data_IF_883630969278
#
_entry.id   IF_883630969278
#
_cell.length_a   1.000
_cell.length_b   1.000
_cell.length_c   1.000
_cell.angle_alpha   90.00
_cell.angle_beta   90.00
_cell.angle_gamma   90.00
#
_symmetry.space_group_name_H-M   'P 1'
#
loop_
_entity.id
_entity.type
_entity.pdbx_description
1 polymer ?
#
# COMPACT_ATOMS: atom_id res chain seq x y z
N UNK A 1 -15.59 -21.30 2.03
CA UNK A 1 -16.04 -19.76 1.19
C UNK A 1 -16.59 -18.95 2.59
N UNK A 2 -15.74 -18.29 2.61
CA UNK A 2 -16.01 -17.12 3.65
C UNK A 2 -17.28 -16.15 3.70
N UNK A 3 -18.27 -16.45 4.90
CA UNK A 3 -19.59 -16.18 4.43
C UNK A 3 -19.69 -14.43 4.31
N UNK A 4 -20.08 -13.94 3.42
CA UNK A 4 -20.48 -12.96 3.29
C UNK A 4 -21.45 -12.26 3.80
N UNK A 5 -22.53 -12.95 3.67
CA UNK A 5 -23.58 -12.54 4.65
C UNK A 5 -23.27 -12.04 5.69
N UNK A 6 -22.28 -12.99 6.68
CA UNK A 6 -22.31 -12.82 7.81
C UNK A 6 -21.17 -11.44 8.16
N UNK A 7 -20.47 -11.49 7.23
CA UNK A 7 -19.45 -10.41 7.14
C UNK A 7 -20.66 -8.94 7.30
N UNK A 8 -21.22 -9.00 6.28
CA UNK A 8 -22.29 -7.55 5.89
C UNK A 8 -23.08 -7.31 7.27
N UNK A 9 -23.39 -8.73 7.43
CA UNK A 9 -24.68 -8.12 8.84
C UNK A 9 -23.71 -7.88 10.39
N UNK A 10 -22.16 -8.40 10.24
CA UNK A 10 -21.54 -8.00 11.39
C UNK A 10 -21.59 -6.32 11.23
N UNK A 11 -20.77 -5.88 10.22
CA UNK A 11 -20.49 -4.32 9.76
C UNK A 11 -21.79 -3.77 10.24
N UNK A 12 -23.05 -4.13 9.47
CA UNK A 12 -24.47 -3.59 9.64
C UNK A 12 -24.62 -3.40 11.28
N UNK A 13 -24.20 -4.23 11.95
CA UNK A 13 -24.06 -3.92 13.29
C UNK A 13 -23.66 -3.08 14.12
N UNK A 14 -22.24 -2.93 13.88
CA UNK A 14 -21.73 -1.49 14.04
C UNK A 14 -22.23 -0.06 13.79
N UNK A 15 -22.54 -0.19 12.72
CA UNK A 15 -23.33 1.04 12.49
C UNK A 15 -24.64 1.05 13.40
N UNK A 16 -25.30 -0.15 13.78
CA UNK A 16 -26.46 0.10 14.28
C UNK A 16 -25.90 0.52 16.02
N UNK A 17 -24.65 0.46 16.14
CA UNK A 17 -24.38 0.66 17.54
C UNK A 17 -24.72 -0.65 18.66
N UNK A 18 -24.55 -1.99 17.94
CA UNK A 18 -25.00 -2.90 18.19
C UNK A 18 -23.32 -3.70 19.05
N UNK A 19 -23.18 -3.84 20.29
CA UNK A 19 -21.80 -4.81 20.47
C UNK A 19 -21.74 -5.87 20.27
N UNK A 20 -20.13 -6.42 19.86
CA UNK A 20 -19.79 -7.29 19.17
C UNK A 20 -19.09 -8.20 20.03
N UNK A 21 -19.41 -9.51 20.16
CA UNK A 21 -18.90 -10.79 20.87
C UNK A 21 -17.25 -10.55 20.17
N UNK A 22 -16.07 -11.17 21.37
CA UNK A 22 -14.85 -11.13 21.12
C UNK A 22 -14.63 -12.34 19.29
N UNK A 23 -15.73 -13.23 19.66
CA UNK A 23 -15.61 -14.44 18.66
C UNK A 23 -16.26 -13.60 16.97
N UNK A 24 -17.01 -12.70 17.03
CA UNK A 24 -17.79 -11.80 16.05
C UNK A 24 -16.85 -11.24 15.36
N UNK A 25 -16.00 -10.38 16.28
CA UNK A 25 -14.82 -9.45 16.23
C UNK A 25 -13.87 -10.02 15.55
N UNK A 26 -13.41 -11.22 15.90
CA UNK A 26 -12.04 -11.97 15.30
C UNK A 26 -13.10 -12.24 14.44
N UNK A 27 -13.82 -13.03 13.89
CA UNK A 27 -14.62 -13.52 12.17
C UNK A 27 -14.56 -12.61 11.29
N UNK A 28 -15.18 -11.14 11.90
CA UNK A 28 -15.18 -10.46 10.92
C UNK A 28 -13.43 -9.80 10.12
N UNK A 29 -12.26 -10.01 11.26
CA UNK A 29 -10.94 -9.30 11.20
C UNK A 29 -10.69 -10.54 10.35
N UNK A 30 -11.08 -11.98 10.39
CA UNK A 30 -10.13 -12.66 9.23
C UNK A 30 -10.52 -13.02 8.30
N UNK A 31 -12.59 -12.35 8.05
CA UNK A 31 -13.21 -12.63 6.70
C UNK A 31 -12.96 -11.10 6.08
N UNK A 32 -12.49 -10.36 6.56
CA UNK A 32 -11.62 -8.97 5.90
C UNK A 32 -10.37 -9.27 5.16
N UNK A 33 -9.70 -9.68 6.59
CA UNK A 33 -7.77 -10.13 6.17
C UNK A 33 -7.26 -10.86 5.12
N UNK A 34 -8.25 -12.43 5.29
CA UNK A 34 -7.72 -13.09 4.26
C UNK A 34 -7.95 -13.13 2.57
N UNK A 35 -8.83 -12.12 2.56
CA UNK A 35 -9.23 -12.17 0.62
C UNK A 35 -8.33 -10.17 0.21
N UNK A 36 -7.96 -9.72 1.91
CA UNK A 36 -6.76 -8.90 1.09
C UNK A 36 -5.50 -9.18 1.11
N UNK A 37 -5.04 -10.54 2.27
CA UNK A 37 -3.92 -10.93 1.94
C UNK A 37 -3.68 -11.94 0.90
N UNK A 38 -4.70 -12.27 -0.03
CA UNK A 38 -4.20 -12.90 -0.94
C UNK A 38 -3.93 -12.15 -2.17
N UNK A 39 -5.05 -10.54 -2.31
CA UNK A 39 -4.63 -9.39 -3.25
C UNK A 39 -2.89 -9.03 -3.19
N UNK A 40 -2.72 -8.85 -2.30
CA UNK A 40 -1.41 -8.75 -1.56
C UNK A 40 0.06 -9.52 -1.66
N UNK A 41 -0.54 -10.89 -1.54
CA UNK A 41 0.56 -12.01 -2.39
C UNK A 41 0.39 -12.10 -3.63
N UNK A 42 -0.75 -11.51 -4.74
CA UNK A 42 -0.60 -11.71 -5.97
C UNK A 42 0.05 -10.69 -6.56
N UNK A 43 -0.04 -9.62 -6.15
CA UNK A 43 0.66 -8.58 -6.50
C UNK A 43 2.09 -8.84 -6.30
N UNK A 44 2.88 -9.41 -4.85
CA UNK A 44 4.27 -9.94 -5.60
C UNK A 44 4.14 -10.50 -6.21
N UNK A 45 3.59 -11.87 -6.41
CA UNK A 45 3.62 -12.59 -7.83
C UNK A 45 3.42 -12.48 -9.20
N UNK A 46 3.05 -10.88 -9.20
CA UNK A 46 2.77 -10.42 -10.30
C UNK A 46 4.06 -10.31 -10.66
N UNK A 47 4.68 -9.38 -9.67
CA UNK A 47 6.10 -8.33 -9.74
C UNK A 47 7.33 -9.45 -10.23
N UNK A 48 7.28 -11.02 -9.18
CA UNK A 48 8.08 -11.68 -9.52
C UNK A 48 8.11 -12.22 -11.66
N UNK A 49 6.96 -12.55 -11.82
CA UNK A 49 6.38 -13.26 -13.23
C UNK A 49 7.22 -11.75 -13.97
N UNK A 50 6.78 -10.44 -14.48
CA UNK A 50 7.02 -9.70 -14.71
C UNK A 50 8.56 -9.84 -14.98
N UNK A 51 9.40 -9.56 -13.92
CA UNK A 51 10.69 -9.80 -13.81
C UNK A 51 11.39 -11.15 -14.39
N UNK A 52 10.61 -11.82 -14.63
CA UNK A 52 11.17 -12.90 -15.30
C UNK A 52 11.00 -12.93 -16.68
N UNK A 53 9.63 -12.77 -17.06
CA UNK A 53 9.70 -12.24 -18.31
C UNK A 53 10.64 -11.16 -19.24
N UNK A 54 10.55 -10.01 -18.40
CA UNK A 54 11.96 -8.79 -19.10
C UNK A 54 13.16 -9.64 -19.18
N UNK A 55 13.20 -10.60 -17.70
CA UNK A 55 15.03 -11.03 -17.69
C UNK A 55 15.45 -11.75 -18.81
N UNK A 56 14.17 -12.67 -19.52
CA UNK A 56 14.53 -13.47 -20.92
C UNK A 56 14.57 -12.34 -22.23
N UNK A 57 14.44 -11.04 -22.63
CA UNK A 57 14.93 -10.58 -22.97
C UNK A 57 16.33 -9.76 -22.99
N UNK A 58 17.25 -9.86 -22.06
CA UNK A 58 18.39 -10.15 -21.67
C UNK A 58 18.70 -8.85 -20.51
N UNK A 59 20.01 -8.20 -20.26
CA UNK A 59 20.34 -7.57 -19.34
C UNK A 59 19.87 -6.42 -19.45
N UNK A 60 20.10 -5.93 -20.52
CA UNK A 60 19.74 -4.29 -20.94
C UNK A 60 18.22 -3.90 -20.99
N UNK A 61 17.55 -4.59 -21.65
CA UNK A 61 15.94 -5.06 -21.23
C UNK A 61 16.36 -4.78 -19.38
N UNK A 62 16.05 -5.16 -18.63
CA UNK A 62 16.16 -4.93 -17.29
C UNK A 62 16.41 -4.19 -16.28
N UNK A 63 18.18 -3.49 -17.39
CA UNK A 63 18.34 -2.69 -16.87
C UNK A 63 17.41 -1.10 -16.74
N UNK A 64 17.12 -1.06 -18.85
CA UNK A 64 15.86 0.14 -18.91
C UNK A 64 14.81 -0.18 -18.23
N UNK A 65 14.46 -0.82 -17.32
CA UNK A 65 12.97 -0.78 -16.67
C UNK A 65 13.62 -0.66 -15.06
N UNK A 66 14.82 -0.97 -14.49
CA UNK A 66 14.90 -0.85 -13.18
C UNK A 66 15.62 0.50 -13.02
N UNK A 67 15.99 1.48 -14.24
CA UNK A 67 16.36 2.49 -13.74
C UNK A 67 15.23 3.20 -13.72
N UNK A 68 14.08 3.00 -14.24
CA UNK A 68 12.87 3.96 -13.90
C UNK A 68 12.27 3.58 -12.91
N UNK A 69 12.14 2.57 -12.09
CA UNK A 69 11.30 1.68 -11.33
C UNK A 69 10.59 2.41 -10.57
N UNK A 70 11.62 3.27 -9.34
CA UNK A 70 11.95 3.77 -8.25
C UNK A 70 10.36 4.83 -8.87
N UNK A 71 10.78 5.57 -10.13
CA UNK A 71 9.54 6.98 -10.56
C UNK A 71 8.32 6.22 -10.70
N UNK A 72 8.21 5.24 -11.19
CA UNK A 72 6.88 4.16 -11.26
C UNK A 72 6.18 4.03 -10.01
N UNK A 73 7.04 3.57 -8.91
CA UNK A 73 6.65 3.02 -8.17
C UNK A 73 6.44 4.43 -6.89
N UNK A 74 6.73 5.27 -6.95
CA UNK A 74 6.29 6.75 -6.69
C UNK A 74 4.69 7.24 -6.86
N UNK A 75 4.49 7.10 -8.47
CA UNK A 75 3.35 7.11 -8.88
C UNK A 75 2.61 6.45 -7.91
N UNK A 76 2.54 5.15 -7.79
CA UNK A 76 1.57 4.47 -6.88
C UNK A 76 1.35 5.29 -5.32
N UNK A 77 2.52 5.36 -4.86
CA UNK A 77 2.31 5.93 -3.42
C UNK A 77 1.67 7.23 -3.75
N UNK A 78 2.05 8.43 -4.33
CA UNK A 78 1.04 9.45 -4.37
C UNK A 78 -0.29 8.60 -4.83
N UNK A 79 -0.93 8.46 -5.52
CA UNK A 79 -2.21 7.52 -6.04
C UNK A 79 -2.90 7.32 -4.74
N UNK A 80 -1.98 6.23 -4.27
CA UNK A 80 -2.49 5.45 -2.93
C UNK A 80 -2.98 6.66 -1.60
N UNK A 81 -1.70 7.70 -1.70
CA UNK A 81 -1.87 8.66 -0.60
C UNK A 81 -3.51 9.00 -0.51
N UNK A 82 -3.24 9.98 -2.18
CA UNK A 82 -4.84 10.60 -2.66
C UNK A 82 -6.01 9.59 -2.30
N UNK A 83 -6.10 8.99 -2.56
CA UNK A 83 -6.71 7.77 -2.47
C UNK A 83 -7.74 8.01 -1.41
N UNK A 84 -6.53 7.44 -0.49
CA UNK A 84 -6.58 7.08 0.86
C UNK A 84 -7.03 8.89 1.64
N UNK A 85 -7.05 10.19 1.38
CA UNK A 85 -7.58 10.68 2.44
C UNK A 85 -9.19 10.96 1.86
N UNK A 86 -9.87 10.13 0.65
CA UNK A 86 -11.17 10.47 0.74
C UNK A 86 -11.26 9.01 1.08
N UNK A 87 -11.23 7.81 0.63
CA UNK A 87 -11.60 6.58 1.48
C UNK A 87 -11.95 6.48 3.08
N UNK A 88 -11.37 7.01 3.43
CA UNK A 88 -10.96 7.61 5.21
C UNK A 88 -12.25 8.22 5.37
N UNK A 89 -11.97 9.26 4.94
CA UNK A 89 -13.72 9.85 5.35
C UNK A 89 -15.31 9.04 4.72
N UNK A 90 -14.79 8.08 3.66
CA UNK A 90 -15.83 7.22 3.07
C UNK A 90 -16.04 6.48 4.07
N UNK A 91 -15.65 5.68 4.93
CA UNK A 91 -15.43 4.70 5.82
C UNK A 91 -15.69 5.31 6.83
N UNK A 92 -15.63 6.51 7.59
CA UNK A 92 -16.12 7.29 8.65
C UNK A 92 -17.72 7.75 8.44
N UNK A 93 -18.38 8.05 7.25
CA UNK A 93 -19.44 7.80 6.51
C UNK A 93 -20.57 7.27 6.47
N UNK A 94 -19.67 5.78 6.14
CA UNK A 94 -20.77 4.62 5.82
C UNK A 94 -21.13 4.16 7.55
N UNK A 95 -19.65 4.32 8.82
CA UNK A 95 -19.90 3.74 9.87
C UNK A 95 -21.16 5.46 10.59
N UNK A 96 -21.24 5.97 10.30
CA UNK A 96 -22.20 6.92 10.54
C UNK A 96 -23.83 6.73 10.06
N UNK A 97 -23.46 5.40 9.22
CA UNK A 97 -24.79 5.61 8.41
C UNK A 97 -25.01 6.11 7.66
N UNK A 98 -24.30 7.25 7.31
CA UNK A 98 -24.98 8.83 6.20
C UNK A 98 -24.26 8.23 4.66
N UNK A 99 -24.71 7.66 4.31
CA UNK A 99 -24.42 6.93 2.78
C UNK A 99 -24.71 7.80 1.90
N UNK A 100 -25.67 9.05 2.01
CA UNK A 100 -25.15 10.35 1.18
C UNK A 100 -24.29 10.77 0.96
N UNK A 101 -23.95 11.16 2.02
CA UNK A 101 -22.62 11.76 2.54
C UNK A 101 -21.16 11.22 1.83
N UNK A 102 -21.11 9.56 2.23
CA UNK A 102 -20.01 8.99 1.53
C UNK A 102 -20.21 8.66 0.05
N UNK A 103 -21.52 8.82 -0.42
CA UNK A 103 -21.25 9.02 -2.36
C UNK A 103 -21.09 10.49 -2.85
N UNK A 104 -21.09 11.89 -1.92
CA UNK A 104 -20.76 12.99 -1.77
C UNK A 104 -19.30 12.96 -2.53
N UNK A 105 -18.98 12.42 -1.04
CA UNK A 105 -17.38 12.49 -0.85
C UNK A 105 -16.59 11.40 -2.09
N UNK A 106 -17.62 10.10 -2.65
CA UNK A 106 -16.82 9.05 -3.73
C UNK A 106 -16.94 10.48 -5.15
N UNK A 107 -17.98 11.11 -5.08
CA UNK A 107 -18.16 11.72 -5.99
C UNK A 107 -16.90 12.99 -6.32
N UNK A 108 -16.57 13.81 -5.14
CA UNK A 108 -15.55 14.71 -4.94
C UNK A 108 -14.27 13.84 -5.24
N UNK A 109 -14.07 12.64 -4.86
CA UNK A 109 -12.71 11.87 -4.71
C UNK A 109 -12.69 11.34 -6.87
N UNK A 110 -13.46 11.42 -7.62
CA UNK A 110 -13.62 10.86 -8.85
C UNK A 110 -13.07 12.47 -9.44
N UNK A 111 -13.71 13.55 -9.08
CA UNK A 111 -12.76 14.76 -9.73
C UNK A 111 -11.79 14.96 -8.96
N UNK A 112 -11.14 15.14 -7.88
CA UNK A 112 -10.14 15.32 -7.77
C UNK A 112 -8.95 14.43 -7.83
N UNK A 113 -8.85 12.71 -7.65
CA UNK A 113 -8.34 12.55 -8.45
C UNK A 113 -7.79 12.02 -9.72
N UNK A 114 -9.05 12.44 -10.60
CA UNK A 114 -8.61 12.42 -11.61
C UNK A 114 -8.07 13.94 -12.17
N UNK A 115 -8.02 14.86 -11.45
CA UNK A 115 -7.24 16.42 -11.86
C UNK A 115 -6.13 15.70 -11.22
N UNK A 116 -5.73 15.31 -9.75
CA UNK A 116 -4.42 14.90 -9.61
C UNK A 116 -3.64 14.09 -10.92
N UNK A 117 -4.28 12.94 -11.04
CA UNK A 117 -3.73 12.11 -12.32
C UNK A 117 -3.59 12.74 -13.40
N UNK A 118 -4.16 13.18 -13.99
CA UNK A 118 -3.42 14.34 -15.30
C UNK A 118 -2.50 14.86 -15.01
N UNK A 119 -2.37 16.19 -13.71
CA UNK A 119 -1.35 16.77 -13.67
C UNK A 119 -0.08 15.98 -13.56
N UNK A 120 -0.30 14.28 -12.77
CA UNK A 120 0.95 14.07 -12.57
C UNK A 120 1.41 12.99 -14.06
N UNK A 121 0.48 12.78 -14.84
CA UNK A 121 0.38 12.41 -16.49
C UNK A 121 1.60 13.55 -16.76
N UNK A 122 0.89 14.66 -16.97
CA UNK A 122 1.63 15.96 -17.66
C UNK A 122 2.89 15.87 -17.04
N UNK A 123 3.19 16.22 -15.89
CA UNK A 123 4.30 16.41 -15.22
C UNK A 123 5.06 15.34 -15.65
N UNK A 124 4.39 13.81 -15.31
CA UNK A 124 5.83 13.12 -15.99
C UNK A 124 6.53 12.80 -17.00
N UNK A 125 5.06 13.09 -18.55
CA UNK A 125 5.61 12.71 -19.84
C UNK A 125 6.20 14.13 -20.32
N UNK A 126 6.34 14.97 -20.00
CA UNK A 126 7.07 16.33 -19.96
C UNK A 126 8.87 15.84 -19.69
N UNK A 127 9.06 15.04 -18.89
CA UNK A 127 10.54 14.52 -17.95
C UNK A 127 10.56 13.29 -18.65
N UNK A 128 9.86 12.68 -19.31
CA UNK A 128 10.15 11.32 -19.54
C UNK A 128 11.49 10.84 -20.61
N UNK A 129 11.41 12.06 -21.34
CA UNK A 129 12.83 12.09 -22.40
C UNK A 129 14.09 11.82 -21.80
N UNK A 130 14.07 13.24 -20.36
CA UNK A 130 15.55 13.63 -19.34
C UNK A 130 15.72 12.95 -18.78
N UNK A 131 14.75 11.79 -17.91
CA UNK A 131 14.91 11.39 -17.07
C UNK A 131 16.05 10.20 -16.82
N UNK A 132 16.30 9.44 -18.07
CA UNK A 132 17.15 8.72 -17.98
C UNK A 132 18.71 9.28 -17.86
N UNK A 133 18.44 10.35 -19.04
CA UNK A 133 19.68 11.11 -18.26
C UNK A 133 20.14 11.57 -17.20
N UNK A 134 19.27 12.37 -16.35
CA UNK A 134 19.18 12.66 -15.15
C UNK A 134 19.91 11.40 -13.81
N UNK A 135 19.16 10.35 -14.11
CA UNK A 135 19.40 8.75 -13.63
C UNK A 135 20.76 8.64 -14.34
N UNK A 136 21.79 8.95 -14.86
CA UNK A 136 22.77 8.81 -15.62
C UNK A 136 22.79 7.36 -16.61
N UNK A 137 21.64 7.18 -16.83
CA UNK A 137 21.64 5.95 -17.47
C UNK A 137 22.54 6.07 -19.13
N UNK A 138 22.95 4.41 -19.31
CA UNK A 138 23.61 4.46 -20.61
C UNK A 138 23.00 5.19 -22.39
N UNK A 139 23.42 5.54 -22.91
CA UNK A 139 22.64 5.73 -24.21
C UNK A 139 22.04 4.45 -24.86
N UNK A 140 22.65 3.07 -24.28
CA UNK A 140 22.00 1.96 -25.06
C UNK A 140 20.57 1.90 -24.23
N UNK A 141 20.56 2.22 -23.04
CA UNK A 141 19.30 1.81 -22.36
C UNK A 141 18.63 2.61 -22.59
N UNK A 142 18.67 4.21 -22.16
CA UNK A 142 18.05 5.58 -22.05
C UNK A 142 16.64 5.57 -23.08
N UNK A 143 16.45 5.35 -24.58
CA UNK A 143 15.39 4.98 -25.53
C UNK A 143 13.93 4.63 -25.00
N UNK A 144 14.77 2.60 -24.32
CA UNK A 144 13.65 1.92 -23.93
C UNK A 144 13.16 2.28 -22.31
N UNK A 145 13.88 2.70 -21.46
CA UNK A 145 14.03 3.54 -20.24
C UNK A 145 12.66 4.60 -20.64
N UNK A 146 12.85 5.50 -21.51
CA UNK A 146 12.03 6.59 -21.77
C UNK A 146 10.70 6.01 -22.16
N UNK A 147 10.60 5.20 -22.93
CA UNK A 147 9.29 4.61 -23.79
C UNK A 147 8.75 4.16 -22.56
N UNK A 148 9.37 3.31 -21.48
CA UNK A 148 8.68 2.68 -20.54
C UNK A 148 8.17 3.65 -19.88
N UNK A 149 8.75 4.66 -19.40
CA UNK A 149 8.46 5.69 -18.29
C UNK A 149 7.48 6.29 -18.67
N UNK A 150 7.24 6.16 -20.10
CA UNK A 150 6.23 7.72 -20.43
C UNK A 150 4.93 6.54 -20.70
N UNK A 151 5.03 5.75 -21.27
CA UNK A 151 3.61 4.52 -21.79
C UNK A 151 3.16 4.51 -20.01
N UNK A 152 4.07 3.90 -18.83
CA UNK A 152 3.42 4.32 -17.58
C UNK A 152 2.79 5.45 -17.06
N UNK A 153 3.70 6.22 -17.66
CA UNK A 153 3.16 7.63 -16.62
C UNK A 153 1.56 7.91 -17.17
N UNK A 154 1.47 7.49 -18.84
CA UNK A 154 0.30 7.97 -19.72
C UNK A 154 -1.30 6.83 -18.89
N UNK A 155 -0.60 5.87 -18.38
CA UNK A 155 -1.50 4.90 -17.29
C UNK A 155 -2.06 5.75 -16.64
N UNK A 156 -1.12 6.46 -15.50
CA UNK A 156 -1.80 6.86 -14.00
C UNK A 156 -2.82 7.68 -14.02
N UNK A 157 -3.77 8.19 -14.99
CA UNK A 157 -5.58 7.80 -14.30
C UNK A 157 -6.07 7.04 -14.55
N UNK A 158 -5.66 5.72 -15.32
CA UNK A 158 -6.65 4.28 -14.88
C UNK A 158 -5.83 3.77 -13.70
N UNK A 159 -4.66 3.74 -13.23
CA UNK A 159 -3.75 3.51 -12.01
C UNK A 159 -4.56 4.08 -10.77
N UNK A 160 -5.10 5.15 -10.95
CA UNK A 160 -5.79 6.48 -9.91
C UNK A 160 -6.70 5.44 -9.87
N UNK A 161 -7.41 5.54 -11.06
CA UNK A 161 -9.11 5.26 -10.75
C UNK A 161 -9.13 3.67 -9.95
N UNK A 162 -7.80 2.27 -10.44
CA UNK A 162 -8.37 1.31 -9.80
C UNK A 162 -7.95 1.24 -8.87
N UNK A 163 -7.09 2.33 -7.78
CA UNK A 163 -6.22 2.75 -6.55
C UNK A 163 -7.56 3.06 -5.85
N UNK A 164 -8.08 4.30 -6.39
CA UNK A 164 -9.31 4.64 -6.18
C UNK A 164 -10.96 3.81 -5.68
N UNK A 165 -10.92 3.16 -6.50
CA UNK A 165 -11.99 1.94 -6.21
C UNK A 165 -11.86 1.24 -5.42
N UNK A 166 -10.46 0.45 -5.45
CA UNK A 166 -10.47 -0.58 -4.59
C UNK A 166 -10.65 -0.19 -3.05
N UNK A 167 -9.79 1.09 -2.60
CA UNK A 167 -10.07 1.67 -1.18
C UNK A 167 -11.36 2.31 -1.23
N UNK A 168 -12.03 2.37 -1.48
CA UNK A 168 -13.79 2.69 -1.71
C UNK A 168 -14.20 1.19 -1.19
N UNK A 169 -14.36 0.32 -2.25
CA UNK A 169 -14.68 -0.78 -1.82
C UNK A 169 -14.58 -1.65 -0.71
N UNK A 170 -12.84 -1.63 0.10
CA UNK A 170 -12.52 -1.64 1.00
C UNK A 170 -13.45 -0.88 2.45
N UNK A 171 -13.15 0.53 2.11
CA UNK A 171 -14.20 1.37 2.89
C UNK A 171 -15.18 1.03 3.55
N UNK A 172 -15.97 0.22 2.26
CA UNK A 172 -17.25 -0.43 2.33
C UNK A 172 -17.78 -1.98 2.81
N UNK A 173 -16.32 -2.27 3.10
CA UNK A 173 -16.29 -3.80 3.79
C UNK A 173 -16.54 -4.63 2.88
N UNK A 174 -15.86 -4.71 1.36
CA UNK A 174 -15.84 -5.16 0.56
C UNK A 174 -14.44 -5.33 -0.27
N UNK A 175 -13.84 -6.48 0.94
CA UNK A 175 -12.45 -6.76 0.41
C UNK A 175 -12.24 -8.10 -0.96
N UNK A 176 -13.28 -8.86 -1.08
CA UNK A 176 -13.57 -9.72 -2.24
C UNK A 176 -13.54 -9.32 -3.42
N UNK A 177 -14.19 -8.34 -3.99
CA UNK A 177 -13.43 -7.74 -5.48
C UNK A 177 -12.39 -7.12 -5.39
N UNK A 178 -11.99 -6.12 -4.65
CA UNK A 178 -10.52 -6.06 -5.26
C UNK A 178 -9.60 -7.26 -4.88
N UNK A 179 -9.68 -8.08 -4.00
CA UNK A 179 -8.60 -9.28 -4.36
C UNK A 179 -9.04 -9.88 -5.76
N UNK A 180 -10.08 -10.25 -6.29
CA UNK A 180 -10.67 -10.88 -7.31
C UNK A 180 -9.81 -10.64 -8.36
N UNK A 181 -10.33 -8.71 -8.42
CA UNK A 181 -9.70 -7.69 -9.59
C UNK A 181 -7.83 -8.03 -9.36
N UNK A 182 -7.48 -8.36 -8.26
CA UNK A 182 -5.15 -8.14 -8.27
C UNK A 182 -5.28 -9.69 -8.86
N UNK A 183 -6.25 -10.86 -8.65
CA UNK A 183 -5.87 -11.98 -9.31
C UNK A 183 -6.70 -11.79 -10.84
N UNK A 184 -7.35 -11.43 -11.18
CA UNK A 184 -7.73 -11.06 -12.80
C UNK A 184 -6.42 -10.02 -13.28
N UNK A 185 -5.86 -9.34 -12.64
CA UNK A 185 -4.71 -8.35 -12.57
C UNK A 185 -3.77 -9.03 -13.22
N UNK A 186 -3.46 -9.71 -12.47
CA UNK A 186 -2.38 -10.42 -12.45
C UNK A 186 -1.86 -11.58 -14.00
N UNK A 187 -2.87 -12.16 -14.00
CA UNK A 187 -3.60 -12.97 -15.04
C UNK A 187 -3.56 -12.32 -16.30
N UNK A 188 -4.20 -11.25 -16.61
CA UNK A 188 -3.98 -10.30 -17.55
C UNK A 188 -2.40 -9.80 -17.85
N UNK A 189 -1.96 -9.60 -16.69
CA UNK A 189 -0.95 -9.15 -17.21
C UNK A 189 0.64 -9.91 -17.78
N UNK A 190 0.36 -11.36 -17.73
CA UNK A 190 0.66 -12.24 -17.90
C UNK A 190 0.33 -12.56 -19.47
N UNK A 191 -0.56 -12.83 -19.96
CA UNK A 191 -1.17 -12.89 -20.96
C UNK A 191 -0.57 -11.44 -21.99
N UNK A 192 -1.17 -10.49 -21.62
CA UNK A 192 -0.57 -8.95 -22.34
C UNK A 192 0.82 -9.31 -22.50
N UNK A 193 1.54 -9.41 -21.44
CA UNK A 193 2.92 -9.63 -21.22
C UNK A 193 3.71 -10.35 -22.28
N UNK A 194 3.12 -11.26 -22.25
CA UNK A 194 3.44 -12.76 -23.54
C UNK A 194 3.29 -11.96 -24.98
N UNK A 195 1.83 -11.52 -24.90
CA UNK A 195 1.46 -11.47 -26.26
C UNK A 195 2.23 -10.25 -26.82
N UNK A 196 2.23 -8.84 -26.09
CA UNK A 196 3.60 -7.43 -26.58
C UNK A 196 4.86 -7.68 -26.82
N UNK A 197 5.72 -8.68 -25.51
CA UNK A 197 6.70 -9.00 -25.51
C UNK A 197 7.57 -9.57 -27.02
N UNK A 198 6.80 -11.52 -26.95
CA UNK A 198 7.29 -12.24 -27.15
C UNK A 198 6.58 -12.41 -28.91
N UNK A 199 5.12 -12.02 -29.23
CA UNK A 199 4.29 -12.42 -30.13
C UNK A 199 4.57 -11.21 -30.91
N UNK A 200 4.40 -9.79 -30.49
CA UNK A 200 4.35 -8.47 -31.19
C UNK A 200 5.82 -8.21 -31.62
N UNK A 201 6.81 -8.98 -30.54
CA UNK A 201 8.36 -8.33 -30.42
C UNK A 201 8.78 -6.78 -30.43
N UNK A 202 7.63 -6.69 -29.28
CA UNK A 202 8.21 -5.12 -28.80
C UNK A 202 8.78 -4.89 -28.24
N UNK A 203 9.95 -5.94 -27.30
CA UNK A 203 10.46 -5.79 -26.11
C UNK A 203 10.21 -5.13 -25.10
N UNK A 204 10.85 -4.27 -24.81
CA UNK A 204 10.90 -3.42 -23.21
C UNK A 204 9.24 -2.45 -23.20
N UNK A 205 9.21 -1.92 -24.14
CA UNK A 205 7.82 -0.96 -24.81
C UNK A 205 6.59 -1.90 -24.21
N UNK A 206 6.95 -3.65 -24.91
CA UNK A 206 5.45 -4.43 -25.15
C UNK A 206 5.17 -4.70 -23.71
N UNK A 207 6.28 -4.39 -22.78
CA UNK A 207 5.89 -5.10 -21.31
C UNK A 207 5.29 -3.79 -20.48
N UNK A 208 5.55 -2.89 -20.97
CA UNK A 208 4.84 -1.35 -20.28
C UNK A 208 3.45 -1.47 -21.29
N UNK A 209 3.19 -1.66 -22.19
CA UNK A 209 2.10 -2.07 -23.07
C UNK A 209 0.92 -3.15 -22.30
N UNK A 210 1.67 -4.12 -22.16
CA UNK A 210 0.82 -5.52 -21.28
C UNK A 210 0.39 -5.38 -20.08
N UNK A 211 1.25 -4.65 -19.33
CA UNK A 211 1.13 -4.19 -17.14
C UNK A 211 -0.51 -3.05 -17.88
N UNK A 212 -0.04 -1.23 -18.80
CA UNK A 212 -1.01 -0.77 -18.74
C UNK A 212 -2.08 -1.17 -19.47
N UNK A 213 -1.95 -2.10 -20.39
CA UNK A 213 -3.48 -3.01 -20.54
C UNK A 213 -4.77 -3.09 -19.52
N UNK A 214 -3.41 -4.28 -19.00
CA UNK A 214 -4.44 -4.88 -17.73
C UNK A 214 -4.76 -3.81 -16.76
N UNK A 215 -4.19 -2.74 -16.14
CA UNK A 215 -4.24 -1.43 -15.32
C UNK A 215 -5.75 -1.18 -15.87
N UNK A 216 -5.35 -0.97 -16.79
CA UNK A 216 -6.77 -0.28 -17.92
C UNK A 216 -8.07 -0.90 -17.57
N UNK A 217 -7.84 -2.07 -17.85
CA UNK A 217 -9.13 -3.22 -18.11
C UNK A 217 -9.79 -3.35 -16.23
N UNK A 218 -8.85 -3.56 -15.57
CA UNK A 218 -9.36 -4.23 -13.69
C UNK A 218 -9.91 -2.73 -13.42
N UNK A 219 -8.83 -1.38 -13.40
CA UNK A 219 -9.53 -0.49 -13.03
C UNK A 219 -10.62 -0.09 -13.27
N UNK A 220 -11.20 -0.13 -14.53
CA UNK A 220 -12.62 0.06 -15.32
C UNK A 220 -13.42 -1.16 -15.07
N UNK A 221 -13.42 -1.96 -14.66
CA UNK A 221 -13.90 -3.26 -13.89
C UNK A 221 -14.48 -2.69 -12.62
N UNK A 222 -13.65 -2.82 -12.01
CA UNK A 222 -13.88 -2.17 -10.72
C UNK A 222 -13.75 -1.25 -10.17
N UNK A 223 -13.77 -0.27 -10.98
CA UNK A 223 -14.80 1.68 -11.05
C UNK A 223 -16.04 0.79 -10.91
N UNK A 224 -16.71 0.28 -12.26
CA UNK A 224 -18.26 -0.17 -12.27
C UNK A 224 -18.17 -1.14 -11.49
N UNK A 225 -17.74 -1.77 -10.43
CA UNK A 225 -17.98 -2.38 -9.53
C UNK A 225 -18.73 -1.48 -8.49
N UNK A 226 -17.48 -0.45 -7.98
CA UNK A 226 -17.48 0.41 -7.39
C UNK A 226 -18.75 1.71 -7.49
N UNK A 227 -18.68 2.00 -8.25
CA UNK A 227 -20.01 3.45 -8.97
C UNK A 227 -21.35 2.57 -9.70
N UNK A 228 -21.13 1.13 -10.04
CA UNK A 228 -22.78 0.98 -10.22
C UNK A 228 -23.27 -0.27 -9.48
N UNK A 229 -22.60 -1.45 -8.75
CA UNK A 229 -23.12 -2.77 -8.29
C UNK A 229 -22.92 -2.58 -7.05
N UNK A 230 -22.09 -1.75 -6.22
CA UNK A 230 -22.15 -2.01 -4.76
C UNK A 230 -23.34 -1.25 -4.01
N UNK A 231 -23.70 -1.91 -3.17
CA UNK A 231 -24.85 -2.06 -2.49
C UNK A 231 -25.06 -0.78 -1.24
N UNK A 232 -24.01 0.01 -1.15
CA UNK A 232 -23.56 1.36 -0.39
C UNK A 232 -23.46 2.45 -1.13
N UNK A 233 -22.54 2.44 -2.35
CA UNK A 233 -21.37 3.64 -3.10
C UNK A 233 -22.36 3.41 -4.50
N UNK A 234 -23.23 2.77 -5.37
CA UNK A 234 -23.53 2.70 -5.95
C UNK A 234 -24.27 4.20 -6.27
N UNK A 235 -23.78 4.79 -7.63
CA UNK A 235 -24.09 6.26 -7.41
C UNK A 235 -25.80 6.67 -7.76
N UNK A 236 -26.28 5.41 -8.73
CA UNK A 236 -27.66 5.23 -8.85
C UNK A 236 -28.41 5.32 -7.74
N UNK A 237 -28.34 4.80 -6.56
CA UNK A 237 -29.03 4.99 -5.21
C UNK A 237 -28.79 6.14 -4.34
N UNK A 238 -28.39 7.68 -5.33
CA UNK A 238 -28.56 9.19 -4.72
C UNK A 238 -29.45 9.77 -5.61
N UNK A 239 -30.19 10.22 -5.50
CA UNK A 239 -30.98 11.50 -6.52
C UNK A 239 -30.39 12.52 -6.22
N UNK A 240 -29.72 13.00 -5.12
CA UNK A 240 -29.33 14.17 -5.03
C UNK A 240 -28.09 14.74 -5.93
N UNK A 241 -28.05 16.20 -6.32
CA UNK A 241 -27.40 16.62 -7.14
C UNK A 241 -26.28 16.25 -6.74
N UNK A 242 -25.10 16.60 -7.31
CA UNK A 242 -23.65 16.94 -6.95
C UNK A 242 -23.76 18.09 -6.50
N UNK A 243 -23.09 19.06 -5.31
CA UNK A 243 -22.62 20.26 -4.71
C UNK A 243 -21.28 19.47 -4.29
N UNK A 244 -20.69 20.66 -4.65
CA UNK A 244 -19.14 20.85 -4.30
C UNK A 244 -19.16 21.74 -2.79
N UNK A 245 -18.26 20.71 -2.28
CA UNK A 245 -17.84 21.11 -0.88
C UNK A 245 -16.69 21.02 -0.71
N UNK A 246 -15.79 22.03 -0.45
CA UNK A 246 -14.27 22.10 -0.13
C UNK A 246 -13.87 21.85 0.74
N UNK A 247 -15.04 21.54 1.98
CA UNK A 247 -14.43 20.62 3.40
C UNK A 247 -13.72 19.11 2.98
N UNK A 248 -14.68 18.48 2.00
CA UNK A 248 -14.62 17.44 2.06
C UNK A 248 -13.00 17.27 1.38
N UNK A 249 -12.59 18.18 0.07
CA UNK A 249 -11.77 17.92 -0.68
C UNK A 249 -10.18 18.94 0.64
N UNK A 250 -10.83 20.04 1.63
CA UNK A 250 -9.97 20.51 2.95
C UNK A 250 -9.03 18.87 3.85
N UNK A 251 -10.23 18.06 3.76
CA UNK A 251 -9.93 16.83 4.50
C UNK A 251 -9.23 15.79 4.23
N UNK A 252 -9.81 15.45 2.96
CA UNK A 252 -8.79 14.60 2.23
C UNK A 252 -7.29 15.07 2.06
N UNK A 253 -6.90 16.47 2.22
CA UNK A 253 -5.11 17.19 2.25
C UNK A 253 -4.94 16.63 3.03
N UNK A 254 -5.66 16.69 4.02
CA UNK A 254 -5.47 17.00 5.63
C UNK A 254 -5.05 15.60 5.90
N UNK A 255 -5.76 14.68 5.09
CA UNK A 255 -5.06 13.27 5.83
C UNK A 255 -4.58 12.78 4.48
N UNK A 256 -4.30 13.33 3.24
CA UNK A 256 -3.12 12.49 2.38
C UNK A 256 -1.71 13.30 2.05
N UNK A 257 -1.63 14.07 2.68
CA UNK A 257 -0.43 15.25 2.29
C UNK A 257 0.62 14.44 3.27
N UNK A 258 0.38 14.67 4.36
CA UNK A 258 1.44 13.42 5.32
C UNK A 258 1.67 12.24 4.90
N UNK A 259 0.82 11.43 4.44
CA UNK A 259 0.97 10.43 3.39
C UNK A 259 1.65 10.30 2.51
N UNK A 260 1.92 11.01 1.47
CA UNK A 260 2.30 11.72 0.33
C UNK A 260 3.66 12.23 0.41
N UNK A 261 3.65 12.80 1.60
CA UNK A 261 5.37 13.27 1.91
C UNK A 261 6.38 12.18 2.62
N UNK A 262 5.30 11.84 3.30
CA UNK A 262 5.84 10.34 3.70
C UNK A 262 6.54 9.30 2.25
N UNK A 263 5.83 9.05 1.62
CA UNK A 263 5.96 8.02 -0.12
C UNK A 263 7.59 9.05 -0.55
N UNK A 264 7.35 10.19 -0.41
CA UNK A 264 8.67 10.88 -1.02
C UNK A 264 9.80 10.51 -0.57
N UNK A 265 9.38 10.81 0.96
CA UNK A 265 11.06 10.98 1.66
C UNK A 265 11.43 9.32 1.86
N UNK A 266 10.36 8.12 2.02
CA UNK A 266 10.97 7.05 1.74
C UNK A 266 11.69 6.72 1.07
N UNK A 267 11.28 7.06 -0.32
CA UNK A 267 11.62 6.67 -1.88
C UNK A 267 13.27 7.27 -1.67
N UNK A 268 13.17 8.36 -0.88
CA UNK A 268 14.89 9.10 -0.96
C UNK A 268 15.79 8.18 0.15
N UNK A 269 15.09 8.03 1.25
CA UNK A 269 15.76 7.20 1.94
C UNK A 269 16.21 5.58 1.38
N UNK A 270 15.00 5.14 0.48
CA UNK A 270 15.85 3.87 -0.47
C UNK A 270 16.96 4.31 -1.25
N UNK A 271 17.08 5.16 -1.47
CA UNK A 271 17.71 5.78 -2.21
C UNK A 271 19.50 6.25 -1.68
N UNK A 272 19.48 6.38 -0.33
CA UNK A 272 20.55 6.66 0.73
C UNK A 272 20.73 5.48 0.83
N UNK A 273 19.82 4.12 1.05
CA UNK A 273 20.02 2.50 1.41
C UNK A 273 21.20 1.98 0.32
N UNK A 274 20.18 2.71 -0.84
CA UNK A 274 21.41 1.96 -2.03
C UNK A 274 23.18 2.06 -1.74
N UNK A 275 23.31 3.26 -1.44
CA UNK A 275 24.21 4.16 -1.12
C UNK A 275 25.26 3.95 -0.73
N UNK A 276 24.39 3.47 0.72
CA UNK A 276 25.39 2.54 2.15
C UNK A 276 25.50 1.37 1.35
N UNK A 277 24.74 0.33 0.70
CA UNK A 277 25.18 -0.64 0.26
C UNK A 277 25.75 -1.14 -0.98
N UNK A 278 26.18 -0.13 -1.71
CA UNK A 278 27.04 -0.21 -3.05
C UNK A 278 28.41 -0.37 -3.00
N UNK A 279 29.13 0.25 -1.94
CA UNK A 279 30.30 -0.06 -2.03
C UNK A 279 31.16 -1.10 -1.06
N UNK A 280 29.97 -2.20 -0.83
CA UNK A 280 30.09 -3.39 0.28
C UNK A 280 30.29 -4.44 -1.14
N UNK A 281 30.01 -4.55 -2.25
CA UNK A 281 30.09 -4.84 -3.37
C UNK A 281 29.25 -5.36 -4.54
N UNK A 282 29.58 -6.63 -5.16
CA UNK A 282 28.56 -6.45 -5.91
C UNK A 282 27.54 -8.17 -4.93
N UNK A 283 28.20 -8.94 -4.95
CA UNK A 283 28.18 -10.04 -4.06
C UNK A 283 26.80 -9.31 -3.03
N UNK A 284 27.07 -8.59 -2.71
CA UNK A 284 26.41 -7.88 -1.10
C UNK A 284 25.16 -7.57 -1.93
N UNK A 285 25.62 -6.50 -3.06
CA UNK A 285 24.18 -5.72 -3.81
C UNK A 285 22.98 -6.99 -4.24
N UNK A 286 23.43 -8.14 -4.76
CA UNK A 286 23.03 -8.78 -5.03
C UNK A 286 22.31 -9.49 -4.11
N UNK A 287 22.81 -9.93 -3.08
CA UNK A 287 22.48 -10.90 -2.08
C UNK A 287 21.29 -10.00 -1.07
N UNK A 288 21.28 -8.11 -1.39
CA UNK A 288 20.72 -7.44 -0.62
C UNK A 288 19.24 -7.57 -1.58
N UNK A 289 19.53 -7.43 -2.47
CA UNK A 289 17.93 -7.29 -3.67
C UNK A 289 17.37 -8.73 -3.61
N UNK A 290 17.92 -10.16 -3.36
CA UNK A 290 17.17 -11.12 -3.73
C UNK A 290 16.83 -11.34 -1.81
N UNK A 291 17.38 -10.32 -1.11
CA UNK A 291 16.36 -10.93 0.82
C UNK A 291 15.58 -9.96 0.81
N UNK A 292 15.32 -8.57 0.13
CA UNK A 292 14.46 -7.83 -0.39
C UNK A 292 13.50 -8.46 -0.82
N UNK A 293 13.69 -8.74 -1.65
CA UNK A 293 12.22 -10.05 -2.60
C UNK A 293 11.70 -10.86 -1.92
N UNK A 294 12.46 -11.72 -1.39
CA UNK A 294 11.98 -12.69 -0.24
C UNK A 294 11.35 -12.32 1.11
N UNK A 295 11.73 -11.29 1.52
CA UNK A 295 10.96 -10.56 2.64
C UNK A 295 10.09 -9.88 2.54
N UNK A 296 9.45 -9.75 1.44
CA UNK A 296 8.54 -9.59 0.78
C UNK A 296 7.33 -10.30 1.15
N UNK A 297 7.45 -11.62 0.34
CA UNK A 297 6.11 -12.52 0.76
C UNK A 297 5.99 -12.48 2.53
N UNK A 298 6.99 -12.56 3.05
CA UNK A 298 6.34 -12.55 4.84
C UNK A 298 5.85 -11.50 5.24
N UNK A 299 6.01 -10.69 4.48
CA UNK A 299 5.57 -8.66 5.44
C UNK A 299 4.22 -8.47 4.63
N UNK A 300 3.81 -8.79 3.61
CA UNK A 300 2.83 -8.61 3.04
C UNK A 300 1.34 -9.08 3.49
N UNK A 301 0.95 -10.20 4.52
CA UNK A 301 0.42 -10.58 4.80
C UNK A 301 0.09 -9.56 6.04
N UNK A 302 0.63 -8.48 6.59
CA UNK A 302 0.84 -7.85 7.53
C UNK A 302 -0.03 -6.30 6.87
N UNK A 303 -0.20 -6.42 5.31
CA UNK A 303 -0.76 -5.05 5.17
C UNK A 303 -2.25 -5.48 4.69
N UNK A 304 -2.42 -6.82 4.49
CA UNK A 304 -3.80 -7.36 4.19
C UNK A 304 -4.04 -7.27 5.26
N UNK A 305 -4.02 -7.27 6.83
CA UNK A 305 -4.38 -7.41 7.86
C UNK A 305 -4.53 -5.93 7.89
N UNK A 306 -3.63 -4.86 7.65
CA UNK A 306 -3.64 -3.58 8.11
C UNK A 306 -4.93 -2.73 7.50
N UNK A 307 -5.22 -3.54 6.04
CA UNK A 307 -6.29 -2.90 4.81
C UNK A 307 -7.78 -3.37 5.94
N UNK A 308 -8.04 -4.65 6.05
CA UNK A 308 -8.98 -4.55 7.19
C UNK A 308 -8.76 -4.08 8.50
N UNK A 309 -7.57 -3.40 9.05
CA UNK A 309 -8.19 -2.52 10.40
C UNK A 309 -8.19 -1.18 10.04
N UNK A 310 -7.99 -0.56 9.09
CA UNK A 310 -8.30 0.61 8.15
C UNK A 310 -10.02 0.73 8.30
N UNK A 311 -10.50 -0.30 7.52
CA UNK A 311 -11.85 -0.39 7.69
C UNK A 311 -12.41 -0.69 8.33
N UNK A 312 -12.48 -1.15 9.89
CA UNK A 312 -12.88 -1.75 10.58
C UNK A 312 -13.01 -0.62 12.14
N UNK A 313 -11.80 -0.11 12.06
CA UNK A 313 -11.44 1.48 12.83
C UNK A 313 -11.96 2.37 12.43
N UNK A 314 -11.99 2.58 11.16
CA UNK A 314 -12.68 3.91 10.00
C UNK A 314 -14.05 3.92 10.11
N UNK A 315 -14.86 2.67 10.27
CA UNK A 315 -16.50 2.57 9.91
C UNK A 315 -16.74 3.08 12.06
N UNK A 316 -15.96 2.06 12.68
CA UNK A 316 -16.42 1.89 14.01
C UNK A 316 -16.05 3.58 14.75
N UNK A 317 -15.31 4.54 14.28
CA UNK A 317 -14.68 5.82 14.50
C UNK A 317 -16.08 6.67 13.65
N UNK A 318 -16.66 6.43 12.68
CA UNK A 318 -17.89 6.87 11.93
C UNK A 318 -19.24 6.80 13.14
N UNK A 319 -19.28 5.67 13.41
CA UNK A 319 -20.63 4.80 14.56
C UNK A 319 -19.88 5.55 15.75
N UNK A 320 -19.25 6.34 16.00
CA UNK A 320 -19.17 7.10 17.23
C UNK A 320 -18.49 5.75 18.83
N UNK A 321 -18.14 4.73 18.64
CA UNK A 321 -17.55 3.47 18.59
C UNK A 321 -16.70 3.48 19.19
N UNK A 322 -15.76 4.18 20.23
CA UNK A 322 -14.50 4.34 20.29
C UNK A 322 -13.70 3.02 21.50
N UNK A 323 -14.95 2.53 21.92
CA UNK A 323 -14.47 0.98 22.55
C UNK A 323 -14.57 -0.03 22.01
N UNK A 324 -15.01 0.20 20.65
CA UNK A 324 -14.78 -0.78 19.52
C UNK A 324 -13.65 -1.03 18.57
N UNK A 325 -13.32 0.62 18.69
CA UNK A 325 -11.99 0.82 17.64
C UNK A 325 -10.78 0.49 18.55
N UNK A 326 -10.90 0.35 19.67
CA UNK A 326 -9.87 -0.17 20.92
C UNK A 326 -9.63 -1.57 20.58
N UNK A 327 -10.73 -2.38 20.59
CA UNK A 327 -10.56 -3.88 20.81
C UNK A 327 -10.41 -4.19 19.26
N UNK A 328 -10.93 -3.26 18.12
CA UNK A 328 -10.35 -3.81 16.98
C UNK A 328 -8.79 -3.48 16.21
N UNK A 329 -8.45 -2.24 17.18
CA UNK A 329 -7.17 -2.23 16.98
C UNK A 329 -5.87 -3.15 17.74
N UNK A 330 -6.49 -3.43 19.20
CA UNK A 330 -5.56 -4.46 19.91
C UNK A 330 -5.48 -5.63 18.91
N UNK A 331 -6.93 -6.28 18.73
CA UNK A 331 -6.89 -7.62 17.63
C UNK A 331 -6.17 -7.61 16.59
N UNK A 332 -6.85 -6.48 15.55
CA UNK A 332 -5.82 -6.96 14.50
C UNK A 332 -4.48 -6.47 14.21
N UNK A 333 -3.74 -5.42 15.51
CA UNK A 333 -2.69 -5.45 15.90
C UNK A 333 -1.74 -6.95 16.11
N UNK A 334 -2.71 -7.59 17.01
CA UNK A 334 -1.94 -8.80 17.85
C UNK A 334 -2.09 -9.88 16.78
N UNK A 335 -3.30 -10.02 15.72
CA UNK A 335 -3.12 -10.91 15.12
C UNK A 335 -2.08 -10.82 13.94
N UNK A 336 -1.65 -9.64 13.62
CA UNK A 336 -0.74 -9.53 12.50
C UNK A 336 0.66 -9.62 12.92
N UNK A 337 0.61 -9.62 14.54
CA UNK A 337 2.33 -9.66 15.24
C UNK A 337 2.32 -11.24 14.88
N UNK A 338 1.39 -12.31 15.52
CA UNK A 338 1.26 -13.72 15.57
C UNK A 338 1.17 -14.09 14.17
N UNK A 339 0.50 -13.71 13.21
CA UNK A 339 0.72 -13.72 11.11
C UNK A 339 2.06 -13.56 11.44
N UNK A 340 3.10 -12.80 11.25
CA UNK A 340 3.75 -12.53 10.80
C UNK A 340 4.99 -13.18 11.78
N UNK A 341 5.11 -13.16 12.98
CA UNK A 341 5.69 -13.96 13.58
C UNK A 341 5.77 -15.36 12.89
N UNK A 342 4.95 -15.96 12.84
CA UNK A 342 5.20 -17.33 11.91
C UNK A 342 5.53 -17.24 10.82
N UNK A 343 5.51 -16.48 10.01
CA UNK A 343 5.93 -16.28 8.96
C UNK A 343 7.46 -15.84 8.83
N UNK A 344 8.11 -15.11 10.03
CA UNK A 344 9.51 -15.06 10.06
C UNK A 344 9.76 -16.31 10.59
N UNK A 345 9.33 -16.87 11.21
CA UNK A 345 9.78 -19.13 11.63
C UNK A 345 10.23 -19.45 10.23
N UNK A 346 9.22 -18.99 9.33
CA UNK A 346 9.23 -19.66 8.14
C UNK A 346 10.47 -19.33 7.21
N UNK A 347 10.66 -17.79 7.39
CA UNK A 347 11.28 -16.96 6.63
C UNK A 347 12.89 -17.80 7.50
N UNK A 348 13.07 -17.81 8.29
CA UNK A 348 14.21 -18.25 9.64
C UNK A 348 14.77 -19.08 8.55
N UNK A 349 13.48 -20.76 9.10
CA UNK A 349 13.90 -21.94 8.69
C UNK A 349 14.29 -22.22 6.99
N UNK A 350 13.39 -21.38 6.17
CA UNK A 350 13.75 -22.08 4.41
C UNK A 350 14.27 -20.45 3.84
N UNK A 351 14.95 -19.83 5.06
CA UNK A 351 15.86 -19.07 4.25
C UNK A 351 16.85 -19.58 3.13
N UNK A 352 18.06 -20.57 3.47
CA UNK A 352 18.59 -20.77 2.26
C UNK A 352 17.94 -21.36 0.85
N UNK A 353 16.24 -22.04 1.27
CA UNK A 353 15.96 -22.20 0.18
C UNK A 353 15.24 -20.84 -0.54
N UNK A 354 14.42 -19.84 -0.23
CA UNK A 354 14.10 -19.13 -0.60
C UNK A 354 15.17 -18.18 -1.58
N UNK A 355 16.44 -17.87 -1.10
CA UNK A 355 17.31 -17.50 -1.47
C UNK A 355 18.06 -18.70 -2.83
N UNK A 356 18.14 -19.30 -2.45
CA UNK A 356 18.83 -20.73 -3.64
C UNK A 356 17.75 -20.58 -4.42
N UNK A 357 16.08 -20.53 -4.52
CA UNK A 357 15.63 -20.68 -5.53
C UNK A 357 15.55 -19.31 -6.36
N UNK A 358 16.22 -18.41 -6.10
CA UNK A 358 16.38 -16.86 -7.25
C UNK A 358 18.27 -17.11 -7.56
N UNK A 359 19.04 -17.54 -7.15
CA UNK A 359 20.26 -17.69 -7.21
C UNK A 359 21.22 -19.12 -7.43
N UNK A 360 22.04 -19.59 -8.06
CA UNK A 360 23.04 -20.82 -8.00
C UNK A 360 24.17 -20.43 -7.00
N UNK A 361 24.33 -19.11 -7.13
CA UNK A 361 25.91 -18.63 -6.24
C UNK A 361 25.91 -19.02 -5.24
N UNK A 362 26.51 -19.53 -4.47
CA UNK A 362 26.58 -20.61 -2.82
C UNK A 362 26.97 -18.83 -1.84
N UNK A 363 28.12 -17.76 -2.03
CA UNK A 363 28.09 -16.54 -1.52
C UNK A 363 27.27 -15.56 -1.24
N UNK A 364 26.63 -15.80 -2.94
CA UNK A 364 24.96 -14.74 -2.82
C UNK A 364 24.25 -15.57 -1.65
N UNK A 365 23.90 -16.82 -1.81
CA UNK A 365 22.82 -17.37 -0.85
C UNK A 365 23.49 -17.63 0.74
N UNK A 366 24.66 -17.78 0.74
CA UNK A 366 24.93 -17.46 2.48
C UNK A 366 24.92 -16.37 2.51
N UNK A 367 24.90 -14.89 2.09
CA UNK A 367 24.90 -13.99 2.60
C UNK A 367 23.45 -13.58 2.74
N UNK A 368 22.39 -13.78 1.56
CA UNK A 368 20.95 -13.72 1.59
C UNK A 368 20.51 -14.73 2.76
N UNK A 369 20.61 -15.82 3.34
CA UNK A 369 20.18 -16.46 4.37
C UNK A 369 20.57 -15.46 5.81
N UNK A 370 22.18 -15.30 5.36
CA UNK A 370 22.32 -14.66 7.24
C UNK A 370 21.25 -13.15 7.43
N UNK A 371 21.15 -12.78 6.13
CA UNK A 371 20.56 -11.04 6.59
C UNK A 371 19.10 -11.51 6.94
N UNK A 372 18.73 -12.60 6.11
CA UNK A 372 17.26 -13.12 6.60
C UNK A 372 16.50 -13.66 7.85
N UNK A 373 17.85 -14.15 8.27
CA UNK A 373 17.68 -14.87 9.70
C UNK A 373 17.52 -13.17 10.44
N UNK A 374 18.32 -12.54 10.36
CA UNK A 374 18.55 -11.77 11.22
C UNK A 374 16.66 -10.80 11.61
N UNK A 375 16.78 -10.90 10.09
CA UNK A 375 15.04 -9.90 9.68
C UNK A 375 13.91 -10.12 10.62
N UNK A 376 13.92 -11.83 10.68
CA UNK A 376 13.21 -12.77 10.89
C UNK A 376 12.16 -12.79 12.40
N UNK A 377 13.43 -12.01 13.15
CA UNK A 377 13.24 -11.95 14.44
C UNK A 377 12.59 -10.35 14.77
N UNK A 378 12.29 -9.33 14.02
CA UNK A 378 12.43 -8.43 13.76
C UNK A 378 10.40 -8.26 13.29
N UNK A 379 10.15 -9.32 12.65
CA UNK A 379 8.67 -9.61 11.99
C UNK A 379 7.89 -9.33 12.79
N UNK A 380 7.48 -9.61 13.61
CA UNK A 380 6.45 -9.42 14.56
C UNK A 380 6.24 -7.38 15.11
N UNK A 381 7.39 -6.94 15.14
CA UNK A 381 7.37 -5.69 15.20
C UNK A 381 7.34 -4.93 14.57
N UNK A 382 7.72 -5.73 13.21
CA UNK A 382 7.51 -4.93 11.90
C UNK A 382 5.72 -5.22 11.91
N UNK A 383 4.74 -6.03 11.77
CA UNK A 383 3.47 -6.40 12.14
C UNK A 383 2.85 -5.17 12.54
N UNK A 384 3.15 -4.98 13.70
CA UNK A 384 2.79 -3.89 15.11
C UNK A 384 3.24 -2.19 14.36
N UNK A 385 4.26 -1.93 13.41
CA UNK A 385 4.28 -0.92 12.58
C UNK A 385 3.46 -1.02 11.48
N UNK A 386 3.22 -1.38 11.04
CA UNK A 386 2.52 -1.84 9.24
C UNK A 386 0.80 -1.77 9.90
N UNK A 387 0.34 -2.59 10.97
CA UNK A 387 -1.28 -2.62 11.13
C UNK A 387 -1.31 -1.67 12.01
N UNK A 388 -0.34 -0.88 12.99
CA UNK A 388 -0.43 -0.40 13.86
C UNK A 388 -0.48 1.57 13.00
N UNK A 389 0.02 1.64 12.03
CA UNK A 389 0.04 2.66 11.15
C UNK A 389 -1.46 2.43 10.35
N UNK A 390 -1.81 1.43 9.85
CA UNK A 390 -3.24 1.29 9.61
C UNK A 390 -4.14 1.67 10.69
N UNK A 391 -4.57 1.35 11.77
CA UNK A 391 -5.32 1.47 12.71
C UNK A 391 -5.50 2.98 12.60
N UNK A 392 -4.37 3.86 12.55
CA UNK A 392 -4.18 5.24 12.86
C UNK A 392 -4.89 6.03 12.00
N UNK A 393 -4.64 5.64 10.58
CA UNK A 393 -4.74 6.23 8.91
C UNK A 393 -6.33 5.73 8.95
N UNK A 394 -7.13 4.62 9.46
CA UNK A 394 -8.26 4.77 9.73
C UNK A 394 -9.74 5.16 10.53
N UNK A 395 -8.74 6.16 11.46
CA UNK A 395 -8.93 6.67 12.27
C UNK A 395 -8.88 8.14 12.13
N UNK A 396 -8.13 8.27 10.66
CA UNK A 396 -7.76 9.76 10.31
C UNK A 396 -6.58 10.46 10.31
N UNK A 397 -6.00 9.96 12.01
CA UNK A 397 -4.47 10.42 12.81
C UNK A 397 -3.58 10.14 11.35
N UNK A 398 -3.10 10.59 10.59
CA UNK A 398 -2.02 10.54 9.49
C UNK A 398 -0.41 11.04 10.03
N UNK A 399 -1.06 12.42 10.26
CA UNK A 399 0.47 12.91 10.36
C UNK A 399 1.53 12.92 11.49
N UNK A 400 0.91 12.58 12.69
CA UNK A 400 2.11 11.55 13.53
C UNK A 400 2.91 10.55 13.23
N UNK A 401 1.80 9.21 12.68
CA UNK A 401 2.59 8.09 12.35
C UNK A 401 3.34 8.63 11.03
N UNK A 402 3.29 9.17 10.01
CA UNK A 402 3.98 9.55 9.08
C UNK A 402 5.50 10.14 9.47
N UNK A 403 5.43 11.45 10.56
CA UNK A 403 6.30 11.65 10.98
C UNK A 403 7.14 10.13 12.00
N UNK A 404 6.36 9.43 12.52
CA UNK A 404 6.98 8.46 13.21
C UNK A 404 7.71 7.36 12.20
N UNK A 405 7.13 7.08 11.32
CA UNK A 405 8.01 6.55 10.28
C UNK A 405 9.12 6.72 9.42
N UNK A 406 9.13 8.65 9.19
CA UNK A 406 10.11 9.37 8.70
C UNK A 406 11.35 8.89 9.82
N UNK A 407 11.06 9.59 11.14
CA UNK A 407 12.17 9.70 12.31
C UNK A 407 12.54 8.13 12.46
N UNK A 408 11.66 7.46 12.46
CA UNK A 408 12.75 5.99 12.73
C UNK A 408 13.24 5.87 11.44
N UNK A 409 13.01 5.69 10.11
CA UNK A 409 13.43 5.71 8.86
C UNK A 409 15.10 6.55 8.81
N UNK A 410 14.79 7.92 9.07
CA UNK A 410 16.05 8.75 8.70
C UNK A 410 17.01 8.88 10.23
N UNK A 411 16.34 8.50 10.67
CA UNK A 411 17.20 8.88 12.33
C UNK A 411 18.21 7.65 13.02
N UNK A 412 17.07 6.64 12.71
CA UNK A 412 17.54 4.86 13.10
C UNK A 412 18.12 4.37 12.01
N UNK A 413 17.29 3.65 11.38
CA UNK A 413 17.91 3.00 10.41
C UNK A 413 18.66 3.29 9.57
N UNK A 414 18.79 4.78 8.54
CA UNK A 414 20.13 5.11 8.09
C UNK A 414 21.17 4.94 8.72
N UNK A 415 21.06 5.46 9.63
CA UNK A 415 22.26 6.03 10.79
C UNK A 415 22.68 4.86 11.17
N UNK A 416 22.80 4.17 11.77
CA UNK A 416 22.25 2.97 12.64
C UNK A 416 23.35 1.62 10.71
N UNK A 417 22.70 1.83 10.00
CA UNK A 417 23.08 1.34 8.63
C UNK A 417 24.67 1.96 8.03
N UNK A 418 24.75 2.97 8.02
CA UNK A 418 25.72 3.56 7.57
C UNK A 418 27.26 3.38 8.56
N UNK A 419 27.25 3.11 9.98
CA UNK A 419 27.75 2.73 11.01
C UNK A 419 28.14 1.41 11.15
N UNK A 420 27.22 0.05 11.37
CA UNK A 420 26.83 -1.06 11.46
C UNK A 420 27.56 -1.75 10.04
N UNK A 421 27.50 -0.95 8.91
CA UNK A 421 27.75 -1.58 6.97
C UNK A 421 29.41 -1.45 7.22
N UNK A 422 30.03 -0.42 7.72
CA UNK A 422 31.47 -0.33 8.17
C UNK A 422 32.11 -1.23 8.71
N UNK A 423 31.88 -2.32 10.15
CA UNK A 423 32.07 -3.08 11.10
C UNK A 423 31.66 -4.72 10.62
N UNK A 424 30.14 -4.67 10.11
CA UNK A 424 29.68 -5.88 9.40
C UNK A 424 29.37 -6.19 8.52
N UNK A 425 29.79 -5.14 7.22
CA UNK A 425 29.19 -4.94 6.11
C UNK A 425 27.07 -5.61 5.41
N UNK A 426 26.93 -6.18 4.86
CA UNK A 426 25.83 -6.35 4.70
C UNK A 426 24.96 -6.90 5.62
N UNK A 427 25.43 -7.65 6.84
CA UNK A 427 24.40 -7.99 8.05
C UNK A 427 24.08 -6.91 9.03
N UNK A 428 25.50 -6.52 8.73
CA UNK A 428 25.10 -4.43 9.70
C UNK A 428 24.27 -4.02 9.08
N UNK A 429 24.43 -3.89 7.69
CA UNK A 429 22.74 -2.99 7.03
C UNK A 429 21.55 -3.87 7.79
N UNK A 430 21.26 -4.94 7.58
CA UNK A 430 20.41 -5.43 7.74
C UNK A 430 19.73 -5.14 9.64
N UNK A 431 20.58 -5.34 10.32
CA UNK A 431 20.87 -5.59 11.63
C UNK A 431 20.18 -4.30 11.84
N UNK A 432 20.64 -3.04 11.33
CA UNK A 432 20.48 -1.61 11.46
C UNK A 432 18.45 -2.13 11.35
N UNK A 433 18.46 -2.73 10.08
CA UNK A 433 16.91 -2.56 9.82
C UNK A 433 16.20 -2.98 11.27
N UNK A 434 16.63 -4.61 11.69
CA UNK A 434 15.77 -5.07 12.69
C UNK A 434 15.57 -4.11 13.92
N UNK A 435 16.63 -3.71 14.09
CA UNK A 435 16.47 -2.34 15.09
C UNK A 435 15.53 -1.49 15.22
N UNK A 436 16.04 -0.89 14.20
CA UNK A 436 14.65 -0.04 13.41
C UNK A 436 13.47 -0.08 13.38
N UNK A 437 12.85 -1.02 12.43
CA UNK A 437 11.29 -2.14 12.83
C UNK A 437 11.17 -2.46 14.06
N UNK A 438 11.69 -2.70 15.26
CA UNK A 438 11.89 -3.08 16.34
C UNK A 438 11.38 -2.09 17.30
N UNK A 439 12.03 -0.73 17.00
CA UNK A 439 11.69 0.33 17.41
C UNK A 439 10.40 0.84 16.97
N UNK A 440 10.52 1.10 16.00
CA UNK A 440 8.91 1.84 14.83
C UNK A 440 7.98 1.11 15.61
N UNK A 441 7.78 -0.47 15.56
CA UNK A 441 6.70 -1.27 16.04
C UNK A 441 6.29 -0.63 17.44
N UNK A 442 7.75 -0.60 18.35
CA UNK A 442 7.34 -0.20 20.00
C UNK A 442 6.61 1.47 19.60
N UNK A 443 7.05 2.23 19.13
CA UNK A 443 6.66 3.40 18.80
C UNK A 443 5.34 3.47 18.77
N UNK A 444 4.74 2.54 17.87
CA UNK A 444 2.76 2.33 17.58
C UNK A 444 2.54 1.90 18.24
N UNK A 445 2.93 0.36 19.34
CA UNK A 445 2.34 -0.04 20.49
C UNK A 445 1.55 0.90 21.53
N UNK A 446 3.13 1.64 21.77
CA UNK A 446 3.14 2.82 22.66
C UNK A 446 1.58 4.11 22.35
N UNK A 447 1.58 3.96 21.32
CA UNK A 447 0.66 5.13 20.71
C UNK A 447 -0.60 4.90 20.65
N UNK A 448 -0.75 3.25 20.42
CA UNK A 448 -2.10 2.54 20.54
C UNK A 448 -2.42 2.26 21.90
N UNK A 449 -1.75 2.31 22.77
CA UNK A 449 -1.96 2.20 24.54
C UNK A 449 -2.37 3.61 24.70
N UNK A 450 -1.56 4.34 24.84
CA UNK A 450 -2.21 5.74 25.66
C UNK A 450 -3.23 6.22 24.78
N UNK A 451 -3.85 5.77 23.11
CA UNK A 451 -5.00 6.29 23.08
C UNK A 451 -4.57 7.51 21.99
N UNK A 452 -3.79 7.94 22.04
CA UNK A 452 -3.66 9.75 21.67
C UNK A 452 -4.27 9.96 19.92
N UNK A 453 -4.23 8.50 18.97
CA UNK A 453 -5.10 8.13 18.12
C UNK A 453 -6.21 8.67 17.82
N UNK A 454 -6.78 8.50 19.02
CA UNK A 454 -8.25 8.57 18.86
C UNK A 454 -8.77 10.12 19.63
N UNK A 455 -7.76 10.89 19.60
CA UNK A 455 -7.97 12.20 20.25
C UNK A 455 -8.53 13.35 18.91
N UNK A 456 -8.59 12.75 18.36
CA UNK A 456 -9.03 14.11 16.84
C UNK A 456 -10.69 13.86 16.86
N UNK A 457 -10.96 13.62 17.85
CA UNK A 457 -12.78 13.41 18.71
C UNK A 457 -13.06 15.20 18.98
N UNK A 458 -12.18 16.13 18.59
CA UNK A 458 -12.49 17.42 19.03
C UNK A 458 -13.23 18.36 18.07
N UNK A 459 -12.54 17.61 16.63
CA UNK A 459 -12.79 18.20 15.48
C UNK A 459 -14.18 18.06 14.18
N UNK A 460 -15.04 17.12 14.23
CA UNK A 460 -15.93 16.53 13.98
C UNK A 460 -17.24 16.86 14.67
N UNK A 461 -17.45 16.79 16.31
CA UNK A 461 -18.32 17.49 17.04
C UNK A 461 -18.69 18.55 16.69
N UNK A 462 -17.77 19.56 17.12
CA UNK A 462 -17.70 21.21 16.77
C UNK A 462 -18.15 21.55 15.41
N UNK A 463 -17.89 20.79 14.57
CA UNK A 463 -18.54 21.23 12.98
C UNK A 463 -19.80 20.80 13.27
N UNK A 464 -20.54 19.40 13.51
CA UNK A 464 -21.79 19.62 13.98
C UNK A 464 -22.33 20.10 14.49
N UNK A 465 -22.44 21.26 15.45
CA UNK A 465 -23.10 22.26 16.60
C UNK A 465 -23.29 23.32 15.76
N UNK A 466 -21.68 23.38 14.99
CA UNK A 466 -21.83 24.83 14.22
C UNK A 466 -22.34 24.84 12.87
N UNK A 467 -22.98 23.68 11.97
CA UNK A 467 -23.19 23.30 10.92
C UNK A 467 -25.11 23.36 11.24
N UNK A 468 -25.48 23.19 11.95
CA UNK A 468 -26.34 23.30 12.59
C UNK A 468 -27.58 24.92 13.01
N UNK A 469 -26.58 25.59 13.42
CA UNK A 469 -27.08 27.25 13.64
C UNK A 469 -27.35 28.22 12.04
N UNK A 470 -26.19 27.85 11.21
CA UNK A 470 -26.03 28.46 10.04
C UNK A 470 -27.37 28.20 8.78
N UNK A 471 -27.96 26.98 9.24
CA UNK A 471 -29.01 26.76 8.44
C UNK A 471 -30.58 27.47 8.96
N UNK A 472 -30.53 28.44 9.63
CA UNK A 472 -31.63 29.14 10.49
C UNK A 472 -31.38 30.37 10.24
N UNK A 473 -30.63 31.22 9.46
CA UNK A 473 -30.76 32.34 9.42
C UNK A 473 -30.94 32.55 7.89
#
# INVERSE_FOLDING_TARGET
MFNKKSNDALLAGIRQGKTLTHNEMLSLIVGLSIPSILAQVTNVLMFYIDAAMVGKLGATASASIGLVESATWLFGGLCSAVSLGFSVQVAHFIGANDFVKARQVMRHALVETLAFSLLVTLCASLIAFRLPGWLRGGDDIAHDASLYFLIYALSVPFLQLGILSSNMLKSAGNMQIPSIMSVLMCVLDVCFNYLFIYVAGLGVPGAALGTVLSIAVVASVEAWFALFRSSILALRLDKERFVWMWSYVRNAVKISAPIAAQYVLMSGAQIVSTYIVAPLGNFAIAANTFAITAESLCYMPGYGIGDAATTLVGQSMGAGQYGLCRSFAKLTVGMGMAVMALMGVVMYVFAPEMIGLMTPVEEIRDLGTQVLRIEAFAEPMFAAAIVGNSVCVGAGDTLKPSLMNLASMWGVRLTLAAVLAHWYGLQGVWTAMAIELTFRGTLFLIRLKWGAWLKAEGGVEKNNADGGRQALL
#
